data_IF_712789746330
#
_entry.id   IF_712789746330
#
_cell.length_a   1.000
_cell.length_b   1.000
_cell.length_c   1.000
_cell.angle_alpha   90.00
_cell.angle_beta   90.00
_cell.angle_gamma   90.00
#
_symmetry.space_group_name_H-M   'P 1'
#
loop_
_entity.id
_entity.type
_entity.pdbx_description
1 polymer ?
#
# COMPACT_ATOMS: atom_id res chain seq x y z
N UNK A 1 -25.74 -10.87 6.54
CA UNK A 1 -24.84 -11.69 7.29
C UNK A 1 -23.96 -12.70 6.37
N UNK A 2 -23.61 -13.40 7.04
CA UNK A 2 -22.51 -14.31 6.16
C UNK A 2 -23.25 -15.60 6.63
N UNK A 3 -23.38 -16.33 5.23
CA UNK A 3 -24.04 -17.75 4.86
C UNK A 3 -23.05 -18.92 5.35
N UNK A 4 -23.86 -20.06 5.86
CA UNK A 4 -23.13 -21.29 5.98
C UNK A 4 -22.21 -21.86 5.26
N UNK A 5 -22.83 -21.82 3.88
CA UNK A 5 -21.67 -21.88 2.75
C UNK A 5 -20.52 -20.88 2.64
N UNK A 6 -20.21 -19.74 3.00
CA UNK A 6 -19.38 -18.82 3.43
C UNK A 6 -18.25 -19.33 4.41
N UNK A 7 -19.10 -19.75 5.42
CA UNK A 7 -18.33 -20.27 6.96
C UNK A 7 -17.68 -21.26 6.23
N UNK A 8 -18.23 -22.23 5.81
CA UNK A 8 -17.55 -23.87 5.07
C UNK A 8 -16.17 -23.25 4.23
N UNK A 9 -16.22 -22.47 3.42
CA UNK A 9 -15.50 -22.01 2.79
C UNK A 9 -13.90 -21.43 3.47
N UNK A 10 -14.83 -20.81 4.36
CA UNK A 10 -13.21 -19.48 5.53
C UNK A 10 -12.50 -20.71 6.18
N UNK A 11 -13.32 -21.59 6.86
CA UNK A 11 -12.61 -22.64 7.59
C UNK A 11 -12.13 -23.65 6.74
N UNK A 12 -12.28 -24.05 5.57
CA UNK A 12 -11.17 -24.46 4.70
C UNK A 12 -9.77 -24.18 4.34
N UNK A 13 -9.39 -22.50 4.02
CA UNK A 13 -8.74 -21.89 3.89
C UNK A 13 -8.33 -21.66 5.22
N UNK A 14 -8.54 -21.58 6.53
CA UNK A 14 -8.11 -21.46 7.58
C UNK A 14 -7.55 -22.73 8.12
N UNK A 15 -7.86 -24.12 7.37
CA UNK A 15 -6.86 -25.08 7.86
C UNK A 15 -6.41 -25.27 6.82
N UNK A 16 -5.96 -24.43 5.67
CA UNK A 16 -4.89 -25.02 4.32
C UNK A 16 -2.96 -24.96 5.34
N UNK A 17 -2.58 -25.51 5.22
CA UNK A 17 -0.75 -25.47 5.71
C UNK A 17 -0.73 -24.21 4.91
N UNK A 18 0.13 -23.35 6.06
CA UNK A 18 1.01 -22.49 5.08
C UNK A 18 2.42 -22.96 4.32
N UNK A 19 3.16 -23.65 4.76
CA UNK A 19 4.45 -24.75 4.16
C UNK A 19 3.80 -25.07 3.09
N UNK A 20 2.67 -25.59 2.87
CA UNK A 20 2.20 -26.23 1.50
C UNK A 20 2.12 -25.16 0.67
N UNK A 21 1.67 -23.98 1.18
CA UNK A 21 1.36 -22.77 -0.25
C UNK A 21 2.52 -22.19 -0.16
N UNK A 22 3.47 -22.20 0.42
CA UNK A 22 4.96 -21.83 0.16
C UNK A 22 5.62 -22.98 -0.95
N UNK A 23 5.31 -24.35 -0.86
CA UNK A 23 5.58 -25.14 -1.42
C UNK A 23 5.48 -25.38 -3.10
N UNK A 24 4.02 -25.02 -3.28
CA UNK A 24 3.24 -25.22 -4.55
C UNK A 24 2.81 -24.00 -5.45
N UNK A 25 2.95 -22.67 -4.23
CA UNK A 25 2.44 -21.53 -5.51
C UNK A 25 3.24 -20.95 -6.58
N UNK A 26 2.40 -21.10 -7.83
CA UNK A 26 3.12 -20.92 -8.98
C UNK A 26 2.39 -19.51 -9.28
N UNK A 27 3.30 -19.34 -10.34
CA UNK A 27 2.41 -17.62 -11.17
C UNK A 27 1.55 -18.59 -12.03
N UNK A 28 0.28 -18.60 -12.12
CA UNK A 28 -0.77 -19.41 -12.98
C UNK A 28 -1.56 -17.84 -13.75
N UNK A 29 -1.40 -17.48 -14.74
CA UNK A 29 -1.45 -16.63 -15.68
C UNK A 29 -2.80 -16.43 -16.75
N UNK A 30 -2.81 -17.59 -16.95
CA UNK A 30 -4.37 -17.85 -18.02
C UNK A 30 -5.54 -18.39 -16.96
N UNK A 31 -6.32 -17.63 -17.62
CA UNK A 31 -7.81 -17.37 -17.28
C UNK A 31 -8.80 -17.11 -17.97
N UNK A 32 -10.35 -17.66 -17.25
CA UNK A 32 -11.41 -17.72 -17.87
C UNK A 32 -11.75 -16.44 -19.15
N UNK A 33 -11.55 -17.49 -20.18
CA UNK A 33 -11.89 -15.66 -21.66
C UNK A 33 -10.39 -15.46 -21.41
N UNK A 34 -9.10 -15.78 -20.83
CA UNK A 34 -8.10 -14.44 -21.33
C UNK A 34 -7.77 -15.65 -22.68
N UNK A 35 -6.19 -14.97 -23.36
CA UNK A 35 -5.66 -15.44 -25.15
C UNK A 35 -4.43 -15.47 -24.65
N UNK A 36 -3.86 -16.43 -25.45
CA UNK A 36 -2.28 -16.16 -25.80
C UNK A 36 -1.96 -16.65 -27.35
N UNK A 37 -1.36 -16.03 -27.98
CA UNK A 37 -0.51 -16.51 -28.96
C UNK A 37 -1.85 -16.84 -29.97
N UNK A 38 -2.96 -16.11 -30.04
CA UNK A 38 -3.92 -15.80 -30.99
C UNK A 38 -3.68 -15.38 -32.65
N UNK A 39 -2.59 -14.74 -32.35
CA UNK A 39 -2.76 -13.72 -33.92
C UNK A 39 -4.09 -12.68 -34.14
N UNK A 40 -4.72 -12.44 -32.91
CA UNK A 40 -5.86 -11.58 -33.18
C UNK A 40 -5.57 -10.17 -32.58
N UNK A 41 -6.34 -8.99 -33.02
CA UNK A 41 -5.66 -7.91 -31.80
C UNK A 41 -7.49 -7.33 -31.29
N UNK A 42 -7.46 -7.40 -30.45
CA UNK A 42 -8.59 -6.92 -29.18
C UNK A 42 -8.49 -5.20 -28.96
N UNK A 43 -9.52 -4.62 -28.77
CA UNK A 43 -9.82 -3.21 -28.52
C UNK A 43 -9.76 -3.20 -27.20
N UNK A 44 -9.24 -2.60 -26.39
CA UNK A 44 -9.51 -2.08 -24.71
C UNK A 44 -9.77 -0.99 -24.77
N UNK A 45 -10.67 -0.03 -24.18
CA UNK A 45 -11.39 1.00 -25.22
C UNK A 45 -10.80 1.76 -25.86
N UNK A 46 -9.60 2.66 -25.46
CA UNK A 46 -8.58 3.69 -26.70
C UNK A 46 -7.65 2.31 -27.65
N UNK A 47 -7.63 1.68 -26.60
CA UNK A 47 -6.25 0.80 -26.88
C UNK A 47 -6.36 0.05 -27.81
N UNK A 48 -5.26 -0.62 -28.91
CA UNK A 48 -5.28 -1.81 -29.59
C UNK A 48 -4.59 -2.53 -28.50
N UNK A 49 -4.87 -3.54 -28.08
CA UNK A 49 -4.02 -5.19 -27.53
C UNK A 49 -3.77 -5.60 -28.95
N UNK A 50 -2.28 -6.33 -29.23
CA UNK A 50 -2.15 -7.33 -29.98
C UNK A 50 -1.48 -8.75 -29.52
N UNK A 51 -2.22 -9.58 -29.90
CA UNK A 51 -1.47 -10.96 -29.56
C UNK A 51 -1.07 -11.58 -31.03
N UNK A 52 0.78 -11.92 -30.95
CA UNK A 52 1.58 -12.35 -32.06
C UNK A 52 0.58 -13.94 -32.31
N UNK A 53 0.82 -14.20 -33.02
CA UNK A 53 0.80 -15.67 -33.56
C UNK A 53 1.58 -16.69 -32.72
N UNK A 54 1.58 -17.45 -31.79
CA UNK A 54 2.77 -18.60 -31.49
C UNK A 54 2.80 -19.80 -31.12
N UNK A 55 3.35 -20.32 -30.68
CA UNK A 55 3.48 -21.80 -30.23
C UNK A 55 2.22 -22.51 -29.37
N UNK A 56 2.23 -21.64 -27.65
CA UNK A 56 1.10 -21.68 -27.16
C UNK A 56 -0.20 -20.87 -27.38
N UNK A 57 -0.37 -21.43 -28.51
CA UNK A 57 -1.85 -20.34 -29.45
C UNK A 57 -3.61 -21.15 -28.43
N UNK A 58 -3.85 -20.60 -27.54
CA UNK A 58 -5.02 -20.71 -26.97
C UNK A 58 -5.78 -19.33 -26.85
N UNK A 59 -7.14 -19.40 -27.02
CA UNK A 59 -8.60 -18.68 -27.00
C UNK A 59 -9.29 -19.45 -26.37
N UNK A 60 -9.32 -18.85 -24.37
CA UNK A 60 -10.55 -20.00 -23.64
C UNK A 60 -11.77 -19.88 -24.38
N UNK A 61 -12.74 -21.06 -24.36
CA UNK A 61 -14.35 -20.88 -24.31
C UNK A 61 -14.86 -20.87 -23.70
N UNK A 62 -14.62 -20.75 -22.34
CA UNK A 62 -15.36 -20.84 -21.02
C UNK A 62 -15.32 -19.02 -20.84
N UNK A 63 -16.04 -18.85 -20.50
CA UNK A 63 -16.84 -17.04 -20.60
C UNK A 63 -16.47 -16.50 -18.47
N UNK A 64 -15.37 -15.30 -18.74
CA UNK A 64 -14.92 -14.65 -17.04
C UNK A 64 -15.99 -15.23 -16.92
N UNK A 65 -15.89 -15.75 -15.16
CA UNK A 65 -16.04 -15.40 -14.18
C UNK A 65 -15.80 -14.46 -12.53
N UNK A 66 -16.82 -13.84 -12.31
CA UNK A 66 -16.03 -12.57 -11.12
C UNK A 66 -16.07 -13.65 -9.68
N UNK A 67 -14.67 -13.38 -9.52
CA UNK A 67 -14.64 -13.67 -7.65
C UNK A 67 -15.61 -13.73 -7.27
N UNK A 68 -16.22 -14.66 -6.33
CA UNK A 68 -17.37 -14.39 -5.42
C UNK A 68 -16.91 -13.22 -3.91
N UNK A 69 -17.78 -12.74 -3.50
CA UNK A 69 -17.36 -11.56 -2.70
C UNK A 69 -16.67 -12.55 -1.19
N UNK A 70 -16.57 -13.99 -0.63
CA UNK A 70 -15.97 -14.46 0.15
C UNK A 70 -13.97 -14.56 -0.47
N UNK A 71 -13.68 -14.74 -1.91
CA UNK A 71 -12.69 -15.08 -2.62
C UNK A 71 -12.27 -13.46 -2.55
N UNK A 72 -12.70 -12.26 -2.82
CA UNK A 72 -12.28 -11.20 -2.68
C UNK A 72 -11.77 -10.73 -1.36
N UNK A 73 -12.89 -11.07 -0.12
CA UNK A 73 -12.74 -10.84 1.43
C UNK A 73 -11.54 -11.20 1.69
N UNK A 74 -11.02 -12.81 1.78
CA UNK A 74 -10.05 -13.09 1.87
C UNK A 74 -8.71 -12.87 1.24
N UNK A 75 -8.68 -12.69 -0.09
CA UNK A 75 -7.47 -11.80 -0.90
C UNK A 75 -7.07 -9.87 -0.56
N UNK A 76 -7.95 -9.29 0.44
CA UNK A 76 -8.27 -8.15 0.75
C UNK A 76 -7.69 -8.17 2.31
N UNK A 77 -8.30 -9.37 2.79
CA UNK A 77 -7.37 -9.18 4.37
C UNK A 77 -6.35 -10.15 4.18
N UNK A 78 -5.79 -10.91 2.98
CA UNK A 78 -4.35 -11.51 3.18
C UNK A 78 -3.43 -9.83 2.88
N UNK A 79 -3.99 -9.09 1.88
CA UNK A 79 -3.07 -7.73 1.01
C UNK A 79 -3.16 -6.71 2.51
N UNK A 80 -3.71 -6.41 3.19
CA UNK A 80 -3.96 -5.32 4.09
C UNK A 80 -4.84 -5.55 5.42
N UNK A 81 -5.18 -6.71 5.85
CA UNK A 81 -6.74 -6.52 6.66
C UNK A 81 -5.93 -6.28 8.07
N UNK A 82 -7.01 -6.32 8.97
CA UNK A 82 -6.67 -6.39 10.36
C UNK A 82 -6.34 -7.88 10.91
N UNK A 83 -5.16 -7.89 11.89
CA UNK A 83 -4.52 -8.92 12.37
C UNK A 83 -4.56 -9.05 14.20
N UNK A 84 -4.30 -7.98 14.25
CA UNK A 84 -4.21 -7.47 15.98
C UNK A 84 -3.97 -5.92 16.57
N UNK A 85 -3.89 -6.36 17.74
CA UNK A 85 -2.70 -5.04 18.40
C UNK A 85 -1.17 -5.42 18.34
N UNK A 86 -0.54 -4.25 18.29
CA UNK A 86 0.84 -4.21 17.93
C UNK A 86 1.24 -5.15 19.38
N UNK A 87 2.56 -5.78 19.17
CA UNK A 87 3.58 -5.94 20.54
C UNK A 87 4.76 -4.43 21.00
N UNK A 88 4.53 -3.99 19.43
CA UNK A 88 5.72 -2.55 20.04
C UNK A 88 6.65 -2.89 21.00
N UNK A 89 7.54 -4.10 20.84
CA UNK A 89 8.34 -4.74 21.72
C UNK A 89 10.34 -3.78 21.43
N UNK A 90 9.68 -2.66 21.96
CA UNK A 90 11.36 -1.52 22.16
C UNK A 90 10.91 -0.65 23.29
N UNK A 91 12.54 -0.60 24.35
CA UNK A 91 12.37 -0.07 24.82
C UNK A 91 11.75 1.47 24.68
N UNK A 92 12.04 1.84 25.93
CA UNK A 92 11.67 3.69 25.88
C UNK A 92 13.45 4.43 25.46
N UNK A 93 14.16 3.99 25.73
CA UNK A 93 15.36 4.42 25.32
C UNK A 93 16.06 4.06 24.26
N UNK A 94 15.05 3.46 23.57
CA UNK A 94 15.26 3.05 22.16
C UNK A 94 14.53 3.26 21.17
N UNK A 95 13.79 4.68 21.28
CA UNK A 95 12.57 5.02 20.37
C UNK A 95 11.72 4.54 20.45
N UNK A 96 10.94 3.61 21.51
CA UNK A 96 9.67 3.41 21.10
C UNK A 96 8.53 4.29 20.81
N UNK A 97 8.87 5.58 20.97
CA UNK A 97 7.93 6.35 20.51
C UNK A 97 7.98 6.60 18.62
N UNK A 98 9.05 6.03 18.53
CA UNK A 98 8.67 5.60 16.42
C UNK A 98 7.18 5.30 16.28
N UNK A 99 6.79 4.31 16.79
CA UNK A 99 5.36 3.86 16.67
C UNK A 99 4.35 5.30 16.15
N UNK A 100 3.42 4.28 15.08
CA UNK A 100 2.68 5.27 14.88
C UNK A 100 1.41 4.72 15.03
N UNK A 101 0.99 3.91 14.58
CA UNK A 101 -0.40 3.28 15.12
C UNK A 101 -0.05 1.83 16.18
N UNK A 102 -0.85 1.81 17.21
CA UNK A 102 -0.92 0.68 17.64
C UNK A 102 -1.22 -0.73 17.43
N UNK A 103 -2.22 -0.83 16.19
CA UNK A 103 -3.23 -1.33 15.46
C UNK A 103 -2.26 -2.56 14.03
N UNK A 104 -2.15 -3.66 14.29
CA UNK A 104 -1.18 -4.37 13.20
C UNK A 104 -2.48 -4.85 12.04
N UNK A 105 -1.62 -5.06 11.43
CA UNK A 105 -2.21 -5.50 9.92
C UNK A 105 -1.50 -6.64 9.04
N UNK A 106 -2.22 -7.77 8.72
CA UNK A 106 -1.61 -9.29 8.07
C UNK A 106 -0.20 -8.60 7.18
N UNK A 107 0.36 -7.50 7.24
CA UNK A 107 1.43 -7.09 6.10
C UNK A 107 2.31 -5.91 7.20
N UNK A 108 3.91 -6.03 7.70
CA UNK A 108 4.82 -4.94 8.19
C UNK A 108 4.63 -3.76 7.76
N UNK A 109 5.05 -2.59 8.27
CA UNK A 109 5.39 -1.57 7.94
C UNK A 109 6.39 -0.87 8.88
N UNK A 110 7.05 0.14 8.55
CA UNK A 110 8.20 0.51 9.17
C UNK A 110 7.60 1.63 10.31
N UNK A 111 7.80 1.54 11.35
CA UNK A 111 7.30 2.00 12.49
C UNK A 111 5.60 2.27 12.72
N UNK A 112 4.93 1.02 12.23
CA UNK A 112 4.13 0.55 12.32
C UNK A 112 3.00 1.36 11.50
N UNK A 113 3.10 2.46 10.45
CA UNK A 113 3.01 3.77 9.72
C UNK A 113 1.56 3.38 9.26
N UNK A 114 1.05 1.66 8.83
CA UNK A 114 -0.23 2.02 8.12
C UNK A 114 0.13 2.37 7.11
N UNK A 115 0.76 2.91 6.24
CA UNK A 115 0.97 3.58 4.75
C UNK A 115 0.17 3.06 3.63
N UNK A 116 0.01 1.70 3.68
CA UNK A 116 -0.28 0.98 2.83
C UNK A 116 -2.24 0.50 2.94
N UNK A 117 -2.43 1.24 1.70
CA UNK A 117 -3.77 0.84 1.57
C UNK A 117 -4.18 0.14 0.27
N UNK A 118 -5.50 -0.69 -0.28
CA UNK A 118 -5.65 -1.20 -1.17
C UNK A 118 -6.38 -0.47 -2.28
N UNK A 119 -6.56 -0.75 -3.20
CA UNK A 119 -7.35 -0.31 -4.33
C UNK A 119 -7.65 -1.65 -5.16
N UNK A 120 -8.93 -2.29 -5.10
CA UNK A 120 -9.05 -3.18 -6.30
C UNK A 120 -10.08 -2.68 -7.20
N UNK A 121 -9.44 -3.65 -8.59
CA UNK A 121 -10.82 -3.03 -9.71
C UNK A 121 -11.33 -4.83 -9.92
N UNK A 122 -12.67 -4.77 -9.62
CA UNK A 122 -13.63 -5.68 -10.32
C UNK A 122 -14.42 -5.35 -11.44
N UNK A 123 -15.48 -6.08 -11.94
CA UNK A 123 -16.15 -6.03 -13.19
C UNK A 123 -17.07 -4.98 -13.19
N UNK A 124 -17.82 -4.85 -11.62
CA UNK A 124 -18.77 -3.88 -11.40
C UNK A 124 -18.09 -2.70 -10.50
N UNK A 125 -16.43 -2.48 -11.04
CA UNK A 125 -16.27 -1.03 -10.05
C UNK A 125 -14.51 -1.01 -9.73
N UNK A 126 -14.10 0.31 -9.43
CA UNK A 126 -13.09 0.83 -8.46
C UNK A 126 -13.33 0.51 -7.16
N UNK A 127 -12.74 0.18 -6.37
CA UNK A 127 -12.72 0.60 -4.88
C UNK A 127 -11.77 0.38 -3.88
N UNK A 128 -11.54 1.46 -3.39
CA UNK A 128 -10.67 1.18 -1.97
C UNK A 128 -11.10 0.62 -0.46
N UNK A 129 -9.99 0.01 -0.62
CA UNK A 129 -10.48 -0.79 0.79
C UNK A 129 -9.59 -0.33 2.08
N UNK A 130 -9.93 0.08 2.89
CA UNK A 130 -9.06 0.55 4.02
C UNK A 130 -10.11 -0.20 5.60
N UNK A 131 -9.66 -1.51 6.13
CA UNK A 131 -10.26 -2.06 7.36
C UNK A 131 -10.54 -1.14 8.37
N UNK A 132 -11.19 -1.35 9.78
CA UNK A 132 -11.13 -0.54 10.42
C UNK A 132 -9.47 -1.23 11.34
N UNK A 133 -9.43 -0.28 12.07
CA UNK A 133 -8.56 -0.71 13.77
C UNK A 133 -8.36 -2.05 14.04
N UNK A 134 -7.53 -2.64 14.53
CA UNK A 134 -8.00 -3.73 15.46
C UNK A 134 -8.06 -3.36 16.95
N UNK A 135 -8.55 -4.41 17.66
CA UNK A 135 -9.38 -4.25 18.68
C UNK A 135 -8.93 -5.02 20.10
N UNK A 136 -8.23 -6.56 19.16
CA UNK A 136 -7.95 -7.33 20.06
C UNK A 136 -6.52 -7.68 20.01
N UNK A 137 -5.94 -8.07 20.73
CA UNK A 137 -4.53 -9.29 20.54
C UNK A 137 -4.51 -9.91 19.35
N UNK A 138 -5.16 -10.30 19.55
CA UNK A 138 -6.02 -11.22 17.89
C UNK A 138 -7.35 -10.60 17.68
N UNK A 139 -7.05 -10.50 16.20
CA UNK A 139 -8.42 -10.25 15.43
C UNK A 139 -9.01 -11.23 15.20
N UNK A 140 -8.56 -12.57 14.26
CA UNK A 140 -8.48 -14.08 14.25
C UNK A 140 -8.42 -14.84 15.18
N UNK A 141 -8.66 -15.21 16.12
CA UNK A 141 -8.19 -16.25 17.36
C UNK A 141 -8.79 -17.55 17.10
N UNK A 142 -10.04 -17.83 16.71
CA UNK A 142 -10.39 -19.14 16.22
C UNK A 142 -11.09 -18.94 14.77
N UNK A 143 -11.57 -20.25 14.87
CA UNK A 143 -12.54 -19.83 13.34
C UNK A 143 -13.96 -19.43 13.52
N UNK A 144 -14.09 -19.09 14.82
CA UNK A 144 -15.44 -18.55 15.46
C UNK A 144 -15.34 -16.81 15.01
N UNK A 145 -13.68 -16.42 14.78
CA UNK A 145 -13.54 -14.97 14.17
C UNK A 145 -14.27 -15.06 12.74
N UNK A 146 -13.75 -16.32 11.79
CA UNK A 146 -13.40 -15.61 10.49
C UNK A 146 -14.42 -15.35 9.52
N UNK A 147 -15.54 -15.09 10.80
CA UNK A 147 -16.66 -14.26 9.61
C UNK A 147 -16.81 -12.72 9.65
N UNK A 148 -15.55 -11.94 9.74
CA UNK A 148 -14.90 -10.65 10.16
C UNK A 148 -14.39 -10.37 9.10
N UNK A 149 -13.50 -11.54 8.40
CA UNK A 149 -12.90 -10.93 6.83
C UNK A 149 -14.00 -10.47 5.56
N UNK A 150 -15.36 -11.09 6.15
CA UNK A 150 -16.05 -10.52 5.03
C UNK A 150 -17.12 -9.92 5.78
N UNK A 151 -16.92 -9.35 6.53
CA UNK A 151 -17.97 -8.04 7.47
C UNK A 151 -16.59 -6.81 7.23
N UNK A 152 -15.55 -7.01 7.21
CA UNK A 152 -14.49 -6.02 6.20
C UNK A 152 -14.46 -5.66 5.26
N UNK A 153 -14.43 -6.93 4.40
CA UNK A 153 -14.64 -6.71 3.04
C UNK A 153 -16.24 -5.71 2.52
N UNK A 154 -16.82 -6.22 3.05
CA UNK A 154 -18.04 -5.81 2.65
C UNK A 154 -18.83 -3.68 3.20
N UNK A 155 -18.26 -4.18 4.77
CA UNK A 155 -18.49 -2.15 5.19
C UNK A 155 -17.02 -1.79 5.12
N UNK A 156 -16.13 -1.50 4.70
CA UNK A 156 -15.00 -1.43 4.26
C UNK A 156 -14.26 -1.12 3.03
N UNK A 157 -15.19 -1.19 2.43
CA UNK A 157 -14.95 -1.04 0.45
C UNK A 157 -15.45 -0.24 0.36
N UNK A 158 -15.09 0.85 -0.03
CA UNK A 158 -15.63 2.33 -0.60
C UNK A 158 -15.34 2.07 -2.22
N UNK A 159 -16.11 2.10 -3.07
CA UNK A 159 -16.77 2.46 -4.55
C UNK A 159 -16.00 3.50 -4.74
N UNK A 160 -15.48 4.19 -5.76
CA UNK A 160 -14.91 4.84 -6.32
C UNK A 160 -15.36 5.31 -7.84
N UNK A 161 -15.69 4.22 -8.42
CA UNK A 161 -16.09 4.30 -9.72
C UNK A 161 -16.58 3.17 -9.88
N UNK A 162 -17.80 3.33 -11.13
CA UNK A 162 -18.36 2.18 -11.80
C UNK A 162 -17.93 1.82 -12.94
N UNK A 163 -17.73 0.38 -12.92
CA UNK A 163 -17.05 -0.60 -13.67
C UNK A 163 -15.62 -0.39 -13.55
N UNK A 164 -14.88 -0.80 -14.52
CA UNK A 164 -13.64 -1.40 -14.42
C UNK A 164 -12.92 0.18 -15.42
N UNK A 165 -11.74 0.45 -14.87
CA UNK A 165 -11.20 1.69 -15.39
C UNK A 165 -10.25 0.56 -16.48
N UNK A 166 -10.37 1.53 -17.34
CA UNK A 166 -9.04 1.07 -18.62
C UNK A 166 -7.86 1.10 -18.62
N UNK A 167 -7.43 0.92 -18.03
CA UNK A 167 -6.25 0.43 -17.24
C UNK A 167 -5.13 -0.01 -18.90
N UNK A 168 -5.88 0.13 -19.84
CA UNK A 168 -5.26 -1.21 -21.15
C UNK A 168 -3.22 -0.85 -20.93
N UNK A 169 -3.00 -2.49 -20.95
CA UNK A 169 -2.07 -2.63 -20.69
C UNK A 169 -1.13 -2.64 -22.31
N UNK A 170 -1.03 -1.67 -22.68
CA UNK A 170 0.09 -1.71 -23.93
C UNK A 170 1.06 -0.62 -23.96
N UNK A 171 2.36 -0.54 -24.58
CA UNK A 171 3.12 0.06 -25.07
C UNK A 171 3.06 1.61 -24.97
N UNK A 172 3.69 2.75 -23.88
CA UNK A 172 4.61 1.95 -23.34
C UNK A 172 4.29 1.99 -22.47
N UNK A 173 3.38 1.86 -21.79
CA UNK A 173 2.53 2.06 -20.22
C UNK A 173 2.46 0.44 -19.58
N UNK A 174 2.61 -0.09 -20.44
CA UNK A 174 3.06 -1.95 -19.62
C UNK A 174 3.95 -2.85 -20.42
N UNK A 175 4.29 -3.68 -19.58
CA UNK A 175 4.96 -4.49 -20.50
C UNK A 175 4.16 -5.49 -21.24
N UNK A 176 5.13 -6.44 -22.50
CA UNK A 176 4.31 -7.02 -23.38
C UNK A 176 4.05 -8.23 -22.94
N UNK A 177 4.43 -9.00 -21.55
CA UNK A 177 3.86 -9.87 -20.96
C UNK A 177 2.80 -10.22 -20.39
N UNK A 178 2.02 -8.79 -20.05
CA UNK A 178 1.44 -8.36 -19.07
C UNK A 178 0.00 -7.76 -20.17
N UNK A 179 -0.57 -9.08 -21.42
CA UNK A 179 -1.49 -8.50 -22.26
C UNK A 179 -2.88 -9.34 -21.80
N UNK A 180 -3.02 -10.36 -21.09
CA UNK A 180 -4.43 -10.42 -20.15
C UNK A 180 -4.48 -9.55 -18.73
N UNK A 181 -4.04 -8.36 -18.65
CA UNK A 181 -4.34 -7.55 -17.58
C UNK A 181 -5.24 -7.05 -17.33
N UNK A 182 -6.21 -6.71 -16.11
CA UNK A 182 -7.38 -6.46 -16.08
C UNK A 182 -8.65 -6.69 -16.71
N UNK A 183 -8.72 -8.11 -16.77
CA UNK A 183 -9.79 -8.77 -18.15
C UNK A 183 -10.79 -9.17 -17.03
N UNK A 184 -12.30 -8.80 -17.35
CA UNK A 184 -13.38 -9.45 -17.10
C UNK A 184 -13.15 -10.81 -16.40
N UNK A 185 -14.01 -10.35 -15.25
CA UNK A 185 -14.08 -11.78 -14.31
C UNK A 185 -12.86 -11.69 -13.80
N UNK A 186 -12.01 -10.82 -13.40
CA UNK A 186 -10.17 -11.16 -12.75
C UNK A 186 -10.75 -9.37 -11.43
N UNK A 187 -9.67 -9.99 -10.41
CA UNK A 187 -9.66 -8.98 -9.85
C UNK A 187 -8.38 -8.37 -9.69
N UNK A 188 -8.30 -7.17 -9.79
CA UNK A 188 -6.74 -6.67 -9.58
C UNK A 188 -6.43 -5.95 -8.46
N UNK A 189 -5.40 -6.08 -7.86
CA UNK A 189 -5.43 -5.42 -6.73
C UNK A 189 -4.30 -4.53 -6.90
N UNK A 190 -3.98 -3.66 -6.67
CA UNK A 190 -3.23 -2.74 -6.37
C UNK A 190 -3.02 -1.79 -5.17
N UNK A 191 -1.25 -2.29 -4.12
CA UNK A 191 -1.32 -1.72 -2.84
C UNK A 191 -0.99 -0.49 -3.33
N UNK A 192 -1.62 0.55 -2.56
CA UNK A 192 -0.82 1.87 -2.85
C UNK A 192 0.10 2.44 -1.70
N UNK A 193 1.02 2.57 -1.32
CA UNK A 193 1.24 2.79 -0.20
C UNK A 193 1.99 4.44 -0.20
N UNK A 194 1.57 5.07 0.98
CA UNK A 194 2.01 5.96 1.25
C UNK A 194 3.35 6.81 2.35
N UNK A 195 4.27 6.87 1.68
CA UNK A 195 5.63 6.83 1.89
C UNK A 195 5.45 7.96 3.32
N UNK A 196 4.84 8.82 2.41
CA UNK A 196 5.27 10.06 3.44
C UNK A 196 5.21 10.18 4.66
N UNK A 197 4.12 9.12 5.29
CA UNK A 197 4.29 9.09 6.70
C UNK A 197 5.48 8.83 7.29
N UNK A 198 6.22 7.55 7.01
CA UNK A 198 7.77 7.07 7.16
C UNK A 198 8.19 7.86 6.92
N UNK A 199 8.52 8.78 6.12
CA UNK A 199 9.24 9.89 5.88
C UNK A 199 9.35 11.27 6.77
N UNK A 200 8.21 11.93 6.81
CA UNK A 200 8.22 12.63 8.42
C UNK A 200 8.48 11.76 9.68
N UNK A 201 7.92 10.84 9.70
CA UNK A 201 8.34 10.18 11.15
C UNK A 201 10.06 9.74 11.68
N UNK A 202 10.56 9.46 10.12
CA UNK A 202 12.07 9.08 10.53
C UNK A 202 12.78 10.63 10.77
N UNK A 203 12.55 11.48 10.08
CA UNK A 203 13.23 12.50 10.31
C UNK A 203 13.20 13.18 11.84
N UNK A 204 12.07 12.53 12.70
CA UNK A 204 12.32 12.89 14.43
C UNK A 204 13.34 11.87 14.75
N UNK A 205 13.41 10.70 14.65
CA UNK A 205 14.28 9.13 14.80
C UNK A 205 15.76 9.96 14.49
N UNK A 206 15.90 10.28 13.59
CA UNK A 206 16.89 11.01 12.78
C UNK A 206 18.02 11.90 13.99
N UNK A 207 17.13 12.77 13.98
CA UNK A 207 17.49 14.24 14.74
C UNK A 207 17.38 14.05 16.59
N UNK A 208 16.96 13.10 17.23
CA UNK A 208 16.73 12.12 18.49
C UNK A 208 17.18 11.48 19.25
N UNK A 209 17.10 10.52 18.10
CA UNK A 209 17.95 9.11 18.59
C UNK A 209 18.86 9.05 18.18
N UNK A 210 19.14 8.82 16.53
CA UNK A 210 20.34 8.66 15.77
C UNK A 210 21.19 9.93 16.11
N UNK A 211 21.01 10.91 16.20
CA UNK A 211 21.35 11.93 16.39
C UNK A 211 22.26 12.41 14.93
N UNK A 212 21.79 12.10 14.20
CA UNK A 212 22.11 12.71 12.18
C UNK A 212 21.55 13.65 11.65
N UNK A 213 22.68 14.68 11.31
CA UNK A 213 21.73 15.72 10.37
C UNK A 213 22.04 15.44 9.11
N UNK A 214 21.10 16.21 8.09
CA UNK A 214 20.49 16.28 6.71
C UNK A 214 21.81 17.03 6.43
N UNK A 215 22.20 16.46 5.43
CA UNK A 215 22.88 17.31 4.26
C UNK A 215 22.33 17.47 3.01
N UNK A 216 22.54 18.30 2.05
CA UNK A 216 22.17 18.75 0.82
C UNK A 216 23.62 18.19 -0.24
N UNK A 217 23.51 16.73 -0.93
CA UNK A 217 24.41 16.25 -1.74
C UNK A 217 24.53 17.14 -2.67
N UNK A 218 23.44 18.35 -3.19
CA UNK A 218 24.47 18.99 -4.39
C UNK A 218 24.65 20.66 -3.88
N UNK A 219 24.47 20.42 -2.42
CA UNK A 219 25.58 21.98 -1.91
C UNK A 219 26.71 21.36 -1.09
N UNK A 220 26.49 20.37 -0.51
CA UNK A 220 27.30 19.87 0.47
C UNK A 220 26.73 20.87 1.97
N UNK A 221 25.92 20.96 1.90
CA UNK A 221 25.91 21.97 3.02
C UNK A 221 24.43 21.38 4.01
N UNK A 222 24.30 21.84 5.07
CA UNK A 222 23.29 21.24 6.41
C UNK A 222 21.59 21.94 5.03
N UNK A 223 20.73 20.66 5.48
CA UNK A 223 19.27 20.60 4.71
C UNK A 223 18.81 21.87 5.87
N UNK A 224 18.87 22.86 5.87
CA UNK A 224 18.31 23.76 6.99
C UNK A 224 17.77 25.26 6.83
N UNK A 225 16.69 25.54 6.35
CA UNK A 225 16.32 27.01 6.04
C UNK A 225 16.42 27.72 6.66
N UNK A 226 16.14 27.58 8.45
CA UNK A 226 15.90 28.59 9.58
C UNK A 226 17.02 28.75 10.95
N UNK A 227 17.84 27.56 10.12
CA UNK A 227 19.16 27.45 11.15
C UNK A 227 19.01 26.59 12.18
N UNK A 228 17.81 26.13 12.61
CA UNK A 228 16.88 25.31 13.46
C UNK A 228 18.24 23.69 13.43
N UNK A 229 18.89 23.52 12.57
CA UNK A 229 19.29 22.16 12.34
C UNK A 229 20.82 22.89 13.05
N UNK A 230 21.12 23.33 12.51
CA UNK A 230 22.40 23.87 12.97
C UNK A 230 22.89 24.35 13.84
N UNK A 231 21.71 25.07 14.59
CA UNK A 231 21.49 25.30 16.75
C UNK A 231 22.11 23.99 17.41
N UNK A 232 21.14 22.94 16.35
CA UNK A 232 21.25 21.45 17.02
C UNK A 232 22.85 20.47 17.56
N UNK A 233 23.35 21.29 16.17
CA UNK A 233 24.60 20.75 15.57
C UNK A 233 25.73 21.60 16.59
N UNK A 234 25.42 22.68 16.48
CA UNK A 234 26.66 23.67 17.52
C UNK A 234 26.26 23.05 19.08
N UNK A 235 25.09 23.16 19.27
CA UNK A 235 24.90 22.36 20.72
C UNK A 235 25.84 20.75 21.09
N UNK A 236 26.35 19.99 20.01
CA UNK A 236 26.21 18.99 19.83
C UNK A 236 25.07 17.85 20.19
N UNK A 237 24.10 18.07 19.63
CA UNK A 237 22.67 17.33 19.94
C UNK A 237 22.94 16.23 18.69
N UNK A 238 22.87 17.02 17.75
CA UNK A 238 23.18 16.34 16.06
C UNK A 238 25.12 16.45 16.19
N UNK A 239 25.29 15.13 16.58
CA UNK A 239 26.83 14.60 16.68
C UNK A 239 27.25 13.64 15.51
N UNK A 240 26.36 13.13 14.60
CA UNK A 240 27.07 12.25 14.29
C UNK A 240 27.76 12.26 12.97
N UNK A 241 29.08 11.62 13.01
CA UNK A 241 30.37 11.84 12.46
C UNK A 241 29.84 11.85 10.79
N UNK A 242 29.26 10.92 10.23
CA UNK A 242 28.38 10.75 8.92
C UNK A 242 27.12 10.77 8.30
N UNK A 243 26.40 12.64 8.11
CA UNK A 243 25.48 12.40 8.31
C UNK A 243 24.94 11.74 6.92
N UNK A 244 23.09 11.79 6.99
CA UNK A 244 22.25 11.80 6.11
C UNK A 244 22.43 12.73 5.09
N UNK A 245 22.15 11.96 3.76
CA UNK A 245 22.32 12.74 2.80
C UNK A 245 20.76 12.98 1.99
N UNK A 246 20.28 13.94 1.46
CA UNK A 246 19.08 14.00 0.95
C UNK A 246 18.67 13.00 0.04
N UNK A 247 19.68 12.73 -0.56
CA UNK A 247 19.83 11.38 -2.17
C UNK A 247 19.61 10.17 -1.69
N UNK A 248 20.14 9.41 -0.62
CA UNK A 248 20.30 7.82 1.08
C UNK A 248 18.97 8.27 1.22
N UNK A 249 18.40 9.66 2.33
CA UNK A 249 16.61 9.45 2.38
C UNK A 249 15.76 9.00 0.90
N UNK A 250 16.27 9.90 0.33
CA UNK A 250 14.98 9.80 -1.17
C UNK A 250 15.56 8.11 -1.39
N UNK A 251 16.40 7.80 -1.43
CA UNK A 251 16.58 6.16 -1.67
C UNK A 251 15.85 5.08 -0.67
N UNK A 252 16.08 4.97 0.53
CA UNK A 252 15.87 4.23 1.61
C UNK A 252 14.23 4.42 1.47
N UNK A 253 13.10 5.32 0.69
CA UNK A 253 11.99 5.24 0.97
C UNK A 253 11.54 4.26 0.15
N UNK A 254 12.19 4.76 -1.19
CA UNK A 254 11.80 3.55 -2.48
C UNK A 254 11.68 1.94 -1.99
N UNK A 255 12.71 2.04 -1.16
CA UNK A 255 13.07 0.06 -0.96
C UNK A 255 12.00 -0.26 0.13
N UNK A 256 12.13 0.87 1.27
CA UNK A 256 11.01 0.54 2.01
C UNK A 256 9.77 0.48 1.57
N UNK A 257 8.91 1.32 0.76
CA UNK A 257 7.61 0.95 -0.17
C UNK A 257 7.51 -0.09 -1.07
N UNK A 258 8.73 -0.56 -1.66
CA UNK A 258 9.00 -1.75 -2.51
C UNK A 258 8.95 -3.43 -1.66
N UNK A 259 9.39 -3.08 -0.30
CA UNK A 259 8.64 -4.56 0.80
C UNK A 259 7.90 -4.70 1.15
N UNK A 260 7.00 -3.37 1.63
CA UNK A 260 5.56 -3.38 2.11
C UNK A 260 4.45 -3.75 0.98
N UNK A 261 4.58 -3.60 0.01
CA UNK A 261 3.99 -3.36 -1.38
C UNK A 261 4.34 -5.15 -2.02
N UNK A 262 5.42 -5.53 -1.48
CA UNK A 262 6.16 -7.06 -1.84
C UNK A 262 5.54 -8.18 -0.92
N UNK A 263 5.38 -7.39 0.31
CA UNK A 263 4.52 -8.41 1.10
C UNK A 263 3.13 -8.33 1.00
N UNK A 264 2.51 -7.43 0.51
CA UNK A 264 0.77 -6.95 0.46
C UNK A 264 0.90 -8.35 -0.64
N UNK A 265 1.38 -8.05 -1.70
CA UNK A 265 0.99 -8.75 -3.21
C UNK A 265 1.42 -10.31 -2.87
N UNK A 266 2.88 -10.85 -1.95
CA UNK A 266 2.88 -11.88 -1.59
C UNK A 266 1.65 -12.59 -0.70
N UNK A 267 1.13 -12.15 0.14
CA UNK A 267 0.11 -12.70 0.93
C UNK A 267 -0.92 -12.78 -0.23
N UNK A 268 -1.27 -12.27 -0.76
CA UNK A 268 -2.55 -12.48 -1.99
C UNK A 268 -1.98 -13.80 -2.83
N UNK A 269 -1.03 -13.99 -2.94
CA UNK A 269 -0.56 -14.80 -4.00
C UNK A 269 -0.44 -16.09 -3.19
N UNK A 270 -0.39 -16.56 -1.61
CA UNK A 270 -0.30 -17.21 -1.06
C UNK A 270 -1.80 -17.45 -1.01
N UNK A 271 -2.45 -16.29 -0.71
CA UNK A 271 -4.11 -17.11 -0.12
C UNK A 271 -4.90 -17.46 -1.54
N UNK A 272 -4.37 -16.68 -2.52
CA UNK A 272 -4.90 -17.11 -3.74
C UNK A 272 -4.86 -19.07 -4.32
N UNK A 273 -3.19 -19.22 -3.82
CA UNK A 273 -2.89 -20.77 -4.35
C UNK A 273 -3.97 -21.51 -3.21
N UNK A 274 -4.06 -21.22 -2.05
CA UNK A 274 -4.89 -21.78 -0.39
C UNK A 274 -6.41 -22.03 -1.44
N UNK A 275 -7.16 -21.10 -2.13
CA UNK A 275 -8.05 -20.83 -2.37
C UNK A 275 -8.34 -22.09 -3.87
N UNK A 276 -6.77 -21.94 -4.63
CA UNK A 276 -6.92 -22.53 -5.91
C UNK A 276 -7.11 -21.87 -6.66
N UNK A 277 -6.50 -20.61 -6.61
CA UNK A 277 -7.25 -19.44 -7.67
C UNK A 277 -5.76 -19.32 -8.70
N UNK A 278 -5.61 -18.66 -9.58
CA UNK A 278 -4.56 -18.35 -10.39
C UNK A 278 -4.55 -16.50 -9.93
N UNK A 279 -2.69 -16.38 -10.12
CA UNK A 279 -2.44 -15.60 -9.77
C UNK A 279 -0.92 -14.70 -10.13
N UNK A 280 -0.68 -13.87 -10.43
CA UNK A 280 1.00 -13.51 -10.98
C UNK A 280 0.55 -11.65 -10.27
N UNK A 281 1.83 -11.34 -9.76
CA UNK A 281 2.70 -10.63 -9.18
C UNK A 281 3.62 -9.67 -10.24
N UNK A 282 3.41 -8.44 -10.58
CA UNK A 282 3.86 -7.81 -11.78
C UNK A 282 3.77 -6.76 -11.37
N UNK A 283 5.38 -6.06 -11.99
CA UNK A 283 5.99 -4.75 -12.28
C UNK A 283 5.27 -4.27 -13.83
N UNK A 284 6.15 -2.89 -13.99
CA UNK A 284 6.09 -2.76 -15.39
C UNK A 284 4.59 -2.07 -15.55
N UNK A 285 3.76 -1.89 -14.81
CA UNK A 285 2.59 -0.90 -15.07
C UNK A 285 3.42 0.30 -14.70
N UNK A 286 2.83 1.29 -15.63
CA UNK A 286 3.50 2.50 -15.05
C UNK A 286 2.74 3.46 -14.07
N UNK A 287 2.69 3.35 -12.88
CA UNK A 287 1.92 3.90 -11.96
C UNK A 287 1.40 5.61 -12.02
N UNK A 288 1.81 6.64 -12.81
CA UNK A 288 1.57 7.24 -13.73
C UNK A 288 0.32 7.21 -14.17
N UNK A 289 0.14 6.25 -15.29
CA UNK A 289 -0.49 6.03 -16.09
C UNK A 289 -1.82 5.77 -15.17
N UNK A 290 -1.78 4.49 -14.05
CA UNK A 290 -2.95 4.43 -12.86
C UNK A 290 -3.03 5.40 -11.98
N UNK A 291 -2.86 6.10 -12.10
CA UNK A 291 -2.54 7.76 -10.87
C UNK A 291 -3.57 8.85 -11.98
N UNK A 292 -3.90 8.09 -13.64
CA UNK A 292 -4.23 9.04 -14.26
C UNK A 292 -3.58 10.55 -14.83
N UNK A 293 -2.31 10.45 -14.85
CA UNK A 293 -1.55 11.38 -15.59
C UNK A 293 -1.23 12.02 -17.09
N UNK A 294 -1.97 10.71 -17.73
CA UNK A 294 -1.91 10.84 -18.92
C UNK A 294 -3.79 10.85 -19.66
N UNK A 295 -4.38 11.10 -18.81
CA UNK A 295 -5.96 11.31 -19.13
C UNK A 295 -6.36 12.59 -19.99
N UNK A 296 -7.10 12.38 -20.46
CA UNK A 296 -8.16 11.02 -21.30
C UNK A 296 -7.54 10.69 -22.42
N UNK A 297 -6.13 9.84 -22.93
CA UNK A 297 -5.54 9.69 -23.89
C UNK A 297 -5.02 8.13 -23.21
N UNK A 298 -4.55 7.89 -21.73
CA UNK A 298 -4.76 6.45 -21.43
C UNK A 298 -5.28 6.63 -19.30
N UNK A 299 -6.15 6.09 -19.75
CA UNK A 299 -7.22 6.24 -18.21
C UNK A 299 -6.99 5.26 -17.24
N UNK A 300 -6.78 6.12 -15.97
CA UNK A 300 -6.63 5.80 -14.67
C UNK A 300 -7.75 5.71 -13.70
N UNK A 301 -7.42 6.73 -12.56
CA UNK A 301 -7.93 6.71 -11.49
C UNK A 301 -8.33 7.97 -11.29
N UNK A 302 -8.32 8.84 -12.66
CA UNK A 302 -8.62 10.13 -13.12
C UNK A 302 -10.32 10.59 -12.09
N UNK A 303 -11.16 9.00 -12.79
CA UNK A 303 -12.17 9.40 -12.53
C UNK A 303 -12.55 9.18 -10.96
N UNK A 304 -11.74 8.13 -10.30
CA UNK A 304 -11.47 8.09 -8.37
C UNK A 304 -10.92 8.95 -7.52
N UNK A 305 -10.85 10.75 -8.62
CA UNK A 305 -9.83 11.86 -8.28
C UNK A 305 -8.69 11.76 -7.47
N UNK A 306 -7.90 10.70 -8.57
CA UNK A 306 -6.66 10.81 -7.88
C UNK A 306 -5.80 11.88 -8.87
N UNK A 307 -4.88 12.48 -7.56
CA UNK A 307 -4.24 14.20 -7.74
C UNK A 307 -2.73 13.25 -7.95
N UNK A 308 -2.75 14.05 -9.21
CA UNK A 308 -1.31 13.97 -9.59
C UNK A 308 -0.86 15.70 -9.55
N UNK A 309 0.33 15.84 -10.13
CA UNK A 309 0.73 17.14 -9.31
C UNK A 309 1.79 18.19 -10.71
N UNK A 310 2.39 18.57 -11.64
CA UNK A 310 2.99 18.88 -12.68
C UNK A 310 4.34 19.29 -11.62
N UNK A 311 5.93 18.72 -11.83
CA UNK A 311 6.62 19.22 -11.04
C UNK A 311 7.08 20.55 -10.93
N UNK A 312 7.28 21.19 -9.72
CA UNK A 312 8.32 22.28 -10.00
C UNK A 312 9.22 22.69 -10.60
N UNK A 313 9.17 23.79 -11.60
CA UNK A 313 10.71 24.14 -12.63
C UNK A 313 11.87 23.99 -11.51
N UNK A 314 12.14 24.30 -10.52
CA UNK A 314 12.96 23.92 -9.48
C UNK A 314 13.87 22.47 -9.32
N UNK A 315 12.28 21.74 -9.56
CA UNK A 315 13.31 20.20 -9.11
C UNK A 315 13.87 19.26 -10.20
N UNK A 316 13.65 20.58 -11.57
CA UNK A 316 14.05 19.70 -12.97
C UNK A 316 13.48 18.12 -13.19
N UNK A 317 12.79 17.92 -12.41
CA UNK A 317 11.61 16.36 -12.65
C UNK A 317 10.58 16.51 -13.52
N UNK A 318 10.74 15.86 -14.72
CA UNK A 318 9.67 15.87 -15.87
C UNK A 318 8.68 14.66 -15.31
N UNK A 319 8.57 13.74 -15.12
CA UNK A 319 7.17 13.03 -14.47
C UNK A 319 6.22 13.64 -13.55
N UNK A 320 5.25 13.71 -13.52
CA UNK A 320 4.33 14.20 -12.64
C UNK A 320 4.56 13.29 -11.35
N UNK A 321 4.52 14.38 -10.53
CA UNK A 321 4.44 13.89 -8.63
C UNK A 321 2.62 13.74 -8.35
N UNK A 322 2.85 12.21 -7.73
CA UNK A 322 1.79 11.01 -7.22
C UNK A 322 1.46 11.47 -5.96
N UNK A 323 -0.08 12.37 -5.76
CA UNK A 323 -0.10 12.88 -4.41
C UNK A 323 -1.05 11.67 -3.90
N UNK A 324 -2.30 11.32 -4.43
CA UNK A 324 -3.04 10.99 -3.65
C UNK A 324 -3.96 10.57 -4.58
N UNK A 325 -5.11 10.45 -3.46
CA UNK A 325 -6.73 10.47 -4.08
C UNK A 325 -7.63 11.60 -3.33
N UNK A 326 -8.00 12.50 -4.11
CA UNK A 326 -8.78 13.52 -3.43
C UNK A 326 -10.03 13.24 -2.67
N UNK A 327 -10.43 13.55 -1.06
CA UNK A 327 -11.41 12.86 -0.36
C UNK A 327 -11.28 10.96 0.03
N UNK A 328 -9.95 10.53 -0.53
CA UNK A 328 -10.03 9.35 0.23
C UNK A 328 -8.95 9.09 0.68
N UNK A 329 -7.31 9.49 0.16
CA UNK A 329 -6.11 9.42 0.93
C UNK A 329 -5.03 10.53 0.52
N UNK A 330 -4.75 11.29 0.87
CA UNK A 330 -3.84 12.40 0.40
C UNK A 330 -2.50 12.13 1.36
N UNK A 331 -1.74 12.53 0.43
CA UNK A 331 -0.24 12.09 1.38
C UNK A 331 0.20 13.16 1.97
N UNK A 332 0.67 13.06 3.20
CA UNK A 332 1.74 14.47 3.77
C UNK A 332 2.87 15.10 2.96
N UNK A 333 2.55 15.76 2.01
CA UNK A 333 3.18 16.72 1.06
C UNK A 333 3.27 17.83 0.46
N UNK A 334 3.90 18.70 -0.06
CA UNK A 334 3.89 20.25 -0.61
C UNK A 334 4.85 20.09 -1.56
N UNK A 335 4.10 20.97 -2.67
CA UNK A 335 4.57 20.78 -4.00
C UNK A 335 3.87 22.17 -4.88
N UNK A 336 4.68 23.06 -5.04
CA UNK A 336 5.13 24.50 -5.16
C UNK A 336 4.05 24.48 -6.60
N UNK A 337 2.75 25.74 -6.66
CA UNK A 337 2.53 25.50 -7.91
C UNK A 337 0.99 24.63 -7.93
N UNK A 338 1.29 23.66 -7.07
CA UNK A 338 0.01 22.91 -7.32
C UNK A 338 -0.94 23.00 -6.07
N UNK A 339 -2.32 23.52 -6.72
CA UNK A 339 -3.54 23.71 -6.12
C UNK A 339 -3.87 22.52 -5.46
N UNK A 340 -3.78 21.55 -5.55
CA UNK A 340 -4.47 20.28 -4.52
C UNK A 340 -3.10 19.66 -3.98
N UNK A 341 -2.13 20.40 -3.51
CA UNK A 341 -0.79 20.13 -2.53
C UNK A 341 -1.79 20.16 -1.09
N UNK A 342 -1.45 19.23 -0.48
CA UNK A 342 -2.22 18.66 0.96
C UNK A 342 -1.54 20.02 1.77
N UNK A 343 -0.25 20.46 1.92
CA UNK A 343 -0.29 21.24 3.05
C UNK A 343 0.73 22.88 2.19
N UNK A 344 0.49 23.57 2.99
CA UNK A 344 1.32 24.88 2.64
C UNK A 344 2.46 25.02 3.04
N UNK A 345 2.78 24.84 3.98
CA UNK A 345 4.41 24.87 4.71
C UNK A 345 4.78 23.65 5.73
N UNK A 346 6.11 23.47 5.89
CA UNK A 346 6.64 22.44 7.23
C UNK A 346 5.90 22.17 8.33
N UNK A 347 5.74 23.28 9.01
CA UNK A 347 4.39 23.25 9.86
C UNK A 347 3.22 22.79 10.33
N UNK A 348 2.64 23.33 8.98
CA UNK A 348 0.97 22.34 8.80
C UNK A 348 1.46 21.20 8.71
N UNK A 349 2.44 20.56 8.26
CA UNK A 349 2.27 19.15 7.65
C UNK A 349 2.76 18.54 8.73
N UNK A 350 3.54 18.75 9.69
CA UNK A 350 4.42 18.09 10.59
C UNK A 350 3.53 18.17 12.01
N UNK A 351 2.38 19.38 11.92
CA UNK A 351 1.43 19.40 13.28
C UNK A 351 0.21 18.06 12.52
N UNK A 352 0.13 18.26 11.18
CA UNK A 352 -1.21 17.20 10.85
C UNK A 352 -0.37 15.48 11.22
N UNK A 353 0.90 15.57 10.54
CA UNK A 353 1.48 14.43 11.35
C UNK A 353 1.29 13.79 12.68
N UNK A 354 2.15 15.44 13.89
CA UNK A 354 1.69 14.69 15.42
C UNK A 354 0.81 14.02 15.50
N UNK A 355 -0.51 15.32 15.24
CA UNK A 355 -1.54 14.75 15.49
C UNK A 355 -2.52 13.00 15.13
N UNK A 356 -1.53 12.59 14.15
CA UNK A 356 -1.90 10.82 13.79
C UNK A 356 -1.46 10.24 15.32
N UNK A 357 -0.26 10.99 15.68
CA UNK A 357 0.64 10.15 16.65
C UNK A 357 0.18 10.54 18.28
N UNK A 358 0.08 12.02 18.48
CA UNK A 358 -0.48 12.14 19.54
C UNK A 358 -1.97 12.86 20.02
N UNK A 359 -2.24 13.20 18.80
CA UNK A 359 -3.83 13.41 18.86
C UNK A 359 -5.00 12.62 18.56
N UNK A 360 -5.91 13.40 18.13
CA UNK A 360 -6.99 12.19 17.23
C UNK A 360 -7.01 13.02 15.72
N UNK A 361 -6.88 11.88 15.09
CA UNK A 361 -6.87 11.92 13.49
C UNK A 361 -8.61 11.66 12.84
N UNK A 362 -8.71 11.60 11.33
CA UNK A 362 -9.70 10.87 11.06
C UNK A 362 -9.13 9.85 9.74
N UNK A 363 -9.64 8.96 9.67
CA UNK A 363 -9.20 7.70 8.82
C UNK A 363 -10.05 8.46 7.39
N UNK A 364 -9.37 7.86 5.71
CA UNK A 364 -10.38 7.83 4.77
C UNK A 364 -11.63 7.27 4.83
N UNK A 365 -11.91 6.29 5.58
CA UNK A 365 -13.51 5.71 5.92
C UNK A 365 -14.12 6.68 6.61
N UNK A 366 -13.93 7.81 7.06
CA UNK A 366 -14.06 8.62 8.03
C UNK A 366 -14.59 7.92 9.66
N UNK A 367 -13.86 7.10 9.61
CA UNK A 367 -13.31 6.44 11.25
C UNK A 367 -12.44 7.71 12.08
N UNK A 368 -12.37 8.50 13.33
CA UNK A 368 -11.72 8.87 14.31
C UNK A 368 -11.11 8.02 14.66
N UNK A 369 -9.96 8.00 15.40
CA UNK A 369 -9.05 7.43 15.89
C UNK A 369 -8.10 8.10 16.61
N UNK A 370 -7.82 7.68 18.21
CA UNK A 370 -6.66 8.49 19.12
C UNK A 370 -5.63 7.99 18.94
N UNK A 371 -4.57 8.68 18.01
CA UNK A 371 -3.03 7.88 18.32
C UNK A 371 -2.60 7.09 19.38
N UNK A 372 -1.51 6.17 19.01
CA UNK A 372 -0.69 5.48 20.01
C UNK A 372 -0.33 6.33 20.91
N UNK A 373 0.21 7.59 21.28
CA UNK A 373 0.63 8.36 22.12
C UNK A 373 -0.59 8.83 22.48
N UNK A 374 -1.75 9.17 22.19
CA UNK A 374 -2.66 10.34 22.60
C UNK A 374 -3.38 10.16 23.93
N UNK A 375 -3.32 11.46 25.03
CA UNK A 375 -4.11 11.30 26.27
C UNK A 375 -5.35 10.49 26.31
N UNK A 376 -6.00 10.55 25.04
CA UNK A 376 -7.50 10.12 24.80
C UNK A 376 -7.79 8.82 24.55
N UNK A 377 -6.10 7.93 24.27
CA UNK A 377 -6.50 6.63 23.57
C UNK A 377 -6.67 5.51 24.89
N UNK A 378 -7.91 4.82 24.35
CA UNK A 378 -8.18 3.63 25.31
C UNK A 378 -7.01 2.98 25.73
N UNK A 379 -6.44 2.72 26.97
CA UNK A 379 -5.60 1.84 27.56
C UNK A 379 -5.65 0.36 26.81
N UNK A 380 -7.22 -0.01 26.73
CA UNK A 380 -7.26 -1.25 26.64
C UNK A 380 -7.28 -1.66 24.78
N UNK A 381 -7.06 -0.62 24.30
CA UNK A 381 -6.65 -0.87 22.87
C UNK A 381 -5.16 -0.51 22.91
N UNK A 382 -4.18 -1.27 23.27
CA UNK A 382 -2.53 -1.45 23.28
C UNK A 382 -2.60 -2.88 23.82
N UNK A 383 -1.29 -3.40 23.20
CA UNK A 383 -0.82 -4.40 23.72
C UNK A 383 0.13 -4.69 25.00
N UNK A 384 0.25 -3.73 25.74
CA UNK A 384 1.25 -3.13 26.75
C UNK A 384 0.17 -2.99 28.15
N UNK A 385 0.46 -3.62 29.27
CA UNK A 385 -0.48 -3.23 30.16
C UNK A 385 -1.10 -1.98 31.08
N UNK A 386 -1.88 -1.96 31.07
CA UNK A 386 -3.04 -0.84 31.39
C UNK A 386 -2.06 0.06 32.12
N UNK A 387 -1.21 0.28 33.22
CA UNK A 387 -0.57 0.80 33.62
C UNK A 387 0.71 0.80 33.07
N UNK A 388 1.49 0.63 32.43
CA UNK A 388 3.08 0.17 31.81
C UNK A 388 2.66 1.20 30.70
N UNK A 389 1.59 1.10 29.91
CA UNK A 389 0.66 2.25 28.58
C UNK A 389 0.83 3.65 29.11
N UNK A 390 0.07 4.01 30.70
CA UNK A 390 -0.25 5.09 30.95
C UNK A 390 1.20 5.48 31.50
N UNK A 391 1.98 4.51 31.96
CA UNK A 391 3.37 5.45 32.44
C UNK A 391 4.08 5.51 31.05
N UNK A 392 4.72 5.25 30.45
CA UNK A 392 4.92 5.20 28.72
C UNK A 392 4.56 6.64 28.42
N UNK A 393 3.52 6.67 28.02
CA UNK A 393 2.68 7.63 26.98
C UNK A 393 2.89 9.15 27.58
N UNK A 394 3.26 9.01 29.22
CA UNK A 394 3.92 10.31 29.85
C UNK A 394 5.17 10.38 29.81
N UNK A 395 6.32 9.49 29.77
CA UNK A 395 7.34 9.74 29.80
C UNK A 395 7.71 10.96 28.90
N UNK A 396 8.88 11.46 29.23
CA UNK A 396 9.50 12.74 28.44
C UNK A 396 10.28 12.48 27.35
N UNK A 397 10.66 11.01 27.15
CA UNK A 397 11.23 10.84 25.62
C UNK A 397 9.76 10.20 24.97
N UNK A 398 9.07 10.35 25.15
CA UNK A 398 7.47 10.30 24.27
C UNK A 398 6.97 10.82 23.45
N UNK A 399 7.62 12.31 23.92
CA UNK A 399 7.20 13.66 23.98
C UNK A 399 7.95 13.99 22.87
N UNK A 400 8.02 14.85 21.91
CA UNK A 400 8.10 15.70 21.01
C UNK A 400 9.13 16.67 21.34
N UNK A 401 10.38 17.00 21.62
CA UNK A 401 11.09 18.01 21.88
C UNK A 401 11.00 19.34 21.06
N UNK A 402 10.42 20.55 21.05
CA UNK A 402 10.31 21.28 20.48
C UNK A 402 11.19 22.40 19.05
N UNK A 403 13.18 22.06 19.83
CA UNK A 403 13.97 22.19 19.38
C UNK A 403 14.30 21.22 17.91
N UNK A 404 13.45 19.83 18.15
CA UNK A 404 13.53 18.83 17.17
C UNK A 404 13.16 18.60 16.21
N UNK A 405 11.28 19.37 16.56
CA UNK A 405 10.21 19.68 15.80
C UNK A 405 10.61 20.77 15.21
N UNK A 406 11.23 21.53 15.19
CA UNK A 406 11.32 23.18 14.26
C UNK A 406 12.83 22.32 13.53
N UNK A 407 13.36 21.71 13.61
CA UNK A 407 14.56 21.26 12.66
C UNK A 407 13.91 20.21 11.84
N UNK A 408 12.95 19.34 12.21
CA UNK A 408 12.35 18.63 10.80
C UNK A 408 11.39 19.93 10.16
N UNK A 409 10.57 20.73 10.49
CA UNK A 409 9.87 21.67 9.82
C UNK A 409 11.08 22.49 9.18
N UNK A 410 12.38 23.04 9.57
CA UNK A 410 13.30 23.63 8.89
C UNK A 410 13.65 23.08 7.81
N UNK A 411 13.67 21.46 8.03
CA UNK A 411 14.48 20.73 6.57
C UNK A 411 13.48 20.53 5.85
N UNK A 412 12.14 20.07 6.21
CA UNK A 412 11.12 20.47 5.00
C UNK A 412 10.90 21.69 4.09
N UNK A 413 10.90 22.95 4.79
CA UNK A 413 11.06 24.16 4.34
C UNK A 413 12.11 24.31 3.41
N UNK A 414 13.60 23.55 3.68
CA UNK A 414 14.27 23.78 2.74
C UNK A 414 14.15 23.49 1.63
N UNK A 415 13.68 21.81 1.88
CA UNK A 415 13.38 21.04 0.25
C UNK A 415 12.41 21.61 -0.28
N UNK A 416 11.57 22.22 0.52
CA UNK A 416 10.60 23.13 -0.33
C UNK A 416 11.29 24.38 -0.96
N UNK A 417 11.85 25.33 -0.31
CA UNK A 417 12.33 26.15 -0.87
C UNK A 417 13.21 26.12 -1.98
N UNK A 418 14.48 25.09 -1.95
CA UNK A 418 15.35 24.93 -2.78
C UNK A 418 15.10 23.77 -4.05
N UNK A 419 13.83 23.06 -3.85
CA UNK A 419 13.49 22.38 -4.66
C UNK A 419 12.34 22.05 -5.10
N UNK A 420 11.00 22.90 -4.60
CA UNK A 420 9.90 23.76 -4.89
C UNK A 420 9.01 22.53 -4.35
N UNK A 421 9.74 21.14 -3.44
CA UNK A 421 8.22 20.29 -3.03
C UNK A 421 9.20 19.59 -2.11
N UNK A 422 8.06 18.94 -1.09
CA UNK A 422 8.66 17.46 -0.53
C UNK A 422 7.83 16.49 0.33
N UNK A 423 8.04 15.88 0.16
CA UNK A 423 8.88 14.72 -0.61
C UNK A 423 10.11 14.76 -1.56
N UNK A 424 10.87 14.76 -2.03
CA UNK A 424 11.60 15.04 -3.30
C UNK A 424 11.03 13.80 -3.75
N UNK A 425 11.14 13.21 -3.28
CA UNK A 425 10.45 11.54 -4.83
C UNK A 425 9.04 11.27 -4.62
N UNK A 426 8.42 10.80 -5.41
CA UNK A 426 6.73 10.54 -4.99
C UNK A 426 6.25 9.93 -3.60
N UNK A 427 5.46 10.41 -2.45
CA UNK A 427 5.09 10.13 -1.78
C UNK A 427 4.16 9.01 -1.91
N UNK A 428 2.98 8.57 -2.81
CA UNK A 428 2.46 7.24 -3.26
C UNK A 428 3.35 6.41 -4.27
N UNK A 429 2.86 5.30 -3.69
CA UNK A 429 3.84 4.37 -4.68
C UNK A 429 3.49 3.02 -5.16
N UNK A 430 3.08 2.89 -6.00
CA UNK A 430 2.40 1.56 -6.63
C UNK A 430 3.24 0.68 -7.28
N UNK A 431 4.27 0.19 -6.53
CA UNK A 431 5.80 -0.50 -7.72
C UNK A 431 5.24 -1.73 -8.06
N UNK A 432 4.19 -2.37 -7.33
CA UNK A 432 4.14 -3.89 -8.01
C UNK A 432 2.07 -3.89 -8.02
N UNK A 433 1.68 -4.50 -8.89
CA UNK A 433 0.52 -4.98 -8.77
C UNK A 433 -0.14 -7.03 -8.86
N UNK A 434 -1.10 -7.12 -8.31
CA UNK A 434 -1.48 -8.66 -8.16
C UNK A 434 -2.62 -8.98 -8.83
N UNK A 435 -2.85 -9.66 -10.04
CA UNK A 435 -4.10 -10.15 -10.64
C UNK A 435 -4.65 -11.51 -10.21
N UNK A 436 -6.02 -11.49 -9.52
CA UNK A 436 -6.31 -12.74 -9.33
C UNK A 436 -7.94 -13.22 -10.02
N UNK A 437 -7.98 -14.64 -10.74
CA UNK A 437 -8.56 -15.36 -11.43
C UNK A 437 -9.14 -16.06 -11.53
N UNK A 438 -10.12 -16.46 -11.66
CA UNK A 438 -10.51 -18.27 -12.00
C UNK A 438 -9.73 -18.66 -13.34
N UNK A 439 -8.84 -19.91 -13.15
CA UNK A 439 -8.14 -20.33 -14.24
C UNK A 439 -8.48 -21.31 -15.26
N UNK A 440 -8.11 -21.19 -16.44
CA UNK A 440 -8.90 -22.29 -17.14
C UNK A 440 -7.74 -23.18 -17.69
N UNK A 441 -7.85 -24.51 -16.36
CA UNK A 441 -7.32 -25.66 -16.50
C UNK A 441 -7.45 -26.11 -17.35
N UNK A 442 -8.02 -26.35 -18.87
CA UNK A 442 -7.78 -26.60 -20.02
C UNK A 442 -6.60 -26.54 -20.58
N UNK A 443 -6.37 -24.71 -20.90
CA UNK A 443 -4.47 -24.38 -21.36
C UNK A 443 -3.57 -24.97 -20.65
N UNK A 444 -3.95 -25.08 -18.99
CA UNK A 444 -2.53 -26.26 -18.45
C UNK A 444 -2.78 -27.87 -18.64
N UNK A 445 -3.89 -28.32 -18.84
CA UNK A 445 -3.94 -29.82 -19.32
C UNK A 445 -3.51 -29.52 -20.92
N UNK A 446 -3.37 -28.74 -21.63
CA UNK A 446 -2.66 -29.36 -23.07
C UNK A 446 -1.07 -28.57 -22.94
N UNK A 447 -0.86 -27.86 -22.50
CA UNK A 447 0.30 -27.62 -22.29
C UNK A 447 1.38 -27.79 -21.78
N UNK A 448 0.98 -27.73 -20.01
CA UNK A 448 1.89 -28.05 -18.79
C UNK A 448 1.71 -29.64 -18.44
N UNK A 449 2.68 -30.30 -17.60
CA UNK A 449 2.78 -30.90 -16.72
C UNK A 449 1.43 -31.28 -15.99
N UNK A 450 0.99 -32.10 -15.75
CA UNK A 450 -0.46 -32.36 -15.12
C UNK A 450 0.14 -31.86 -13.22
N UNK A 451 0.78 -31.82 -12.56
CA UNK A 451 1.36 -31.50 -11.57
C UNK A 451 1.75 -29.89 -11.27
N UNK A 452 1.17 -29.00 -12.33
CA UNK A 452 1.20 -27.84 -12.38
C UNK A 452 -0.32 -27.54 -11.34
N UNK A 453 -1.00 -28.13 -11.50
CA UNK A 453 -2.50 -28.00 -10.88
C UNK A 453 -2.79 -28.73 -9.57
N UNK A 454 -2.44 -28.15 -8.62
CA UNK A 454 -3.17 -28.87 -7.64
C UNK A 454 -4.49 -29.35 -7.26
N UNK A 455 -4.85 -30.22 -5.98
CA UNK A 455 -5.72 -30.21 -5.74
C UNK A 455 -6.66 -29.31 -5.79
N UNK A 456 -6.73 -28.09 -5.29
CA UNK A 456 -7.20 -27.24 -5.11
C UNK A 456 -7.83 -26.52 -6.32
N UNK A 457 -6.83 -26.05 -7.07
CA UNK A 457 -7.40 -25.83 -8.50
C UNK A 457 -8.14 -26.59 -9.27
N UNK A 458 -7.73 -27.88 -9.34
CA UNK A 458 -8.53 -28.79 -9.92
C UNK A 458 -10.17 -29.11 -9.14
N UNK A 459 -10.14 -28.74 -7.85
CA UNK A 459 -11.66 -28.95 -7.21
C UNK A 459 -12.14 -27.30 -7.16
N UNK A 460 -11.64 -26.26 -7.38
CA UNK A 460 -12.12 -25.09 -7.09
C UNK A 460 -13.52 -25.04 -7.35
N UNK A 461 -14.00 -25.01 -8.84
CA UNK A 461 -15.26 -24.70 -9.13
C UNK A 461 -16.14 -25.50 -8.20
N UNK A 462 -16.02 -26.93 -8.21
CA UNK A 462 -16.59 -27.96 -7.61
C UNK A 462 -17.05 -27.43 -5.85
N UNK A 463 -16.12 -26.87 -5.08
CA UNK A 463 -16.21 -26.11 -4.02
C UNK A 463 -16.99 -24.84 -3.97
N UNK A 464 -16.30 -23.73 -4.35
CA UNK A 464 -16.62 -22.54 -4.28
C UNK A 464 -17.81 -21.85 -5.19
N UNK A 465 -18.23 -22.88 -6.27
CA UNK A 465 -19.26 -21.93 -7.09
C UNK A 465 -20.49 -23.41 -7.47
#
# INVERSE_FOLDING_TARGET
>A
MVSEKERELLRRVWNESLMKQLAHVRSRRFGLGYRYDTGEAIRKGNLVVEYPKGLLEFKSQKKPIPLSDVENALITWAAAGPNGLILADLGVSNNVATFIYATGRTIPGPDNDQGLDLIYIIDDGVYFYRPPQASRIYEIESEEDLEKIVDWYRNYSIKLVNGRTDLAGTLPFAMVFNKNFNENGSTLMLPIYDASRVIVNILFHYFEYERVPIIDDNTGQLADQNGAMKKLVDKGILSSQIPMTMDLLDRAIGAVAGVVVGTSVQNVRLMSEAMGLGSWIFGGIYDYTIMGAFAPQFRGLEEARAVVCQPPEKSKRIWPYKVGIKNIKMSLSIIEGCKDSPYKNGRELVEAFLNIKYGKYKEPNNLEYDGIWSPNRDPNLVAWKRDIYEMLRRDEKIQVKEDIKEAVISFIDYSVAKYGMFPRVDPIWIPMAVQVHHLDIDFYKKYYKEEVLTENILRHFEVWH
#
